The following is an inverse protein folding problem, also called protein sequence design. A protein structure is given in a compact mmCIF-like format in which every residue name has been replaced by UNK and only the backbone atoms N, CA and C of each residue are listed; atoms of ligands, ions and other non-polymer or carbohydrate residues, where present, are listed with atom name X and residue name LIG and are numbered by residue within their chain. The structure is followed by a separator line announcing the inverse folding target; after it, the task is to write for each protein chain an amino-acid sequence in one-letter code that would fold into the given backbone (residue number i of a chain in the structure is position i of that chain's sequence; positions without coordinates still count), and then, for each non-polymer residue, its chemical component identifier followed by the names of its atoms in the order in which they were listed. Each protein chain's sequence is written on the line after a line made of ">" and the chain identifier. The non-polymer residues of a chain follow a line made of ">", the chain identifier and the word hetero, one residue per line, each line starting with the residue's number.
data_IF_332541591979
#
_entry.id   IF_332541591979
#
_cell.length_a   1.000
_cell.length_b   1.000
_cell.length_c   1.000
_cell.angle_alpha   90.00
_cell.angle_beta   90.00
_cell.angle_gamma   90.00
#
_symmetry.space_group_name_H-M   'P 1'
#
loop_
_entity.id
_entity.type
_entity.pdbx_description
1 polymer ?
#
# COMPACT_ATOMS: atom_id res chain seq x y z
N UNK A 1 -11.53 -15.09 2.90
CA UNK A 1 -10.86 -15.18 1.75
C UNK A 1 -10.67 -13.60 1.64
N UNK A 2 -9.59 -13.65 1.60
CA UNK A 2 -8.53 -12.27 0.95
C UNK A 2 -9.30 -11.63 -0.39
N UNK A 3 -9.06 -10.43 -0.66
CA UNK A 3 -10.01 -9.68 -1.89
C UNK A 3 -9.24 -8.38 -2.25
N UNK A 4 -8.89 -8.61 -3.60
CA UNK A 4 -8.18 -7.25 -4.06
C UNK A 4 -8.76 -6.87 -5.45
N UNK A 5 -9.98 -5.77 -5.10
CA UNK A 5 -10.77 -5.22 -6.42
C UNK A 5 -9.77 -4.22 -7.05
N UNK A 6 -10.03 -3.84 -8.27
CA UNK A 6 -9.23 -2.87 -9.24
C UNK A 6 -10.17 -2.64 -9.87
N UNK A 7 -10.47 -0.82 -10.35
CA UNK A 7 -11.51 -0.45 -11.01
C UNK A 7 -10.85 -0.42 -12.77
N UNK A 8 -11.86 -0.24 -13.37
CA UNK A 8 -11.44 0.19 -14.81
C UNK A 8 -10.05 1.38 -15.19
N UNK A 9 -9.75 1.17 -15.88
CA UNK A 9 -8.68 2.25 -16.43
C UNK A 9 -7.53 2.86 -15.22
N UNK A 10 -7.20 1.77 -14.48
CA UNK A 10 -6.26 2.16 -13.32
C UNK A 10 -4.65 1.43 -14.25
N UNK A 11 -4.12 2.53 -13.65
CA UNK A 11 -2.43 2.77 -14.17
C UNK A 11 -2.04 1.87 -13.06
N UNK A 12 -0.76 1.18 -13.10
CA UNK A 12 0.28 0.72 -12.06
C UNK A 12 1.58 1.10 -12.86
N UNK A 13 2.58 1.70 -11.48
CA UNK A 13 3.97 1.44 -11.95
C UNK A 13 4.90 -0.01 -12.04
N UNK A 14 5.55 0.34 -11.78
CA UNK A 14 6.68 -1.08 -12.07
C UNK A 14 6.47 -1.27 -10.12
N UNK A 15 6.87 -2.68 -9.74
CA UNK A 15 6.87 -2.93 -8.34
C UNK A 15 5.78 -2.61 -7.31
N UNK A 16 4.68 -2.33 -7.75
CA UNK A 16 3.94 -2.27 -6.76
C UNK A 16 3.71 -3.29 -5.92
N UNK A 17 2.97 -2.77 -4.69
CA UNK A 17 2.92 -4.32 -4.19
C UNK A 17 1.37 -4.05 -3.84
N UNK A 18 0.72 -5.06 -3.16
CA UNK A 18 -0.96 -4.90 -2.69
C UNK A 18 -0.68 -6.41 -1.80
N UNK A 19 -1.09 -5.97 -0.18
CA UNK A 19 -1.55 -6.43 0.59
C UNK A 19 -2.61 -6.72 1.16
N UNK A 20 -3.29 -8.01 1.08
CA UNK A 20 -4.73 -8.56 1.41
C UNK A 20 -4.67 -9.00 2.74
N UNK A 21 -3.50 -8.92 3.38
CA UNK A 21 -3.49 -9.92 4.88
C UNK A 21 -2.35 -9.82 5.53
N UNK A 22 -1.79 -9.78 6.25
CA UNK A 22 -0.70 -9.46 6.78
C UNK A 22 -0.77 -11.07 8.53
N UNK A 23 0.15 -11.13 8.60
CA UNK A 23 0.65 -12.35 9.63
C UNK A 23 0.09 -11.83 10.90
N UNK A 24 -0.76 -12.99 11.32
CA UNK A 24 -1.13 -12.73 12.87
C UNK A 24 -0.16 -13.12 13.97
N UNK A 25 0.32 -12.12 14.88
CA UNK A 25 1.70 -12.25 15.71
C UNK A 25 1.10 -12.13 17.59
N UNK A 26 -0.03 -11.98 17.96
CA UNK A 26 -0.22 -11.60 18.85
C UNK A 26 0.04 -12.63 20.20
N UNK A 27 -0.20 -13.99 19.54
CA UNK A 27 -0.41 -15.24 20.58
C UNK A 27 1.38 -15.47 21.10
N UNK A 28 1.77 -14.49 21.66
CA UNK A 28 3.13 -15.08 22.42
C UNK A 28 3.56 -16.70 22.64
N UNK A 29 2.78 -17.22 22.69
CA UNK A 29 3.39 -19.00 22.77
C UNK A 29 3.25 -19.22 21.52
N UNK A 30 3.28 -18.87 20.57
CA UNK A 30 3.43 -19.52 19.23
C UNK A 30 4.07 -18.48 17.73
N UNK A 31 5.03 -19.68 17.74
CA UNK A 31 5.70 -18.89 16.79
C UNK A 31 4.75 -17.88 15.40
N UNK A 32 5.20 -16.62 14.62
CA UNK A 32 4.50 -16.23 13.68
C UNK A 32 3.65 -16.78 12.95
N UNK A 33 4.98 -17.92 11.90
CA UNK A 33 4.32 -18.77 10.90
C UNK A 33 3.60 -19.88 11.39
N UNK A 34 3.05 -20.08 12.78
CA UNK A 34 1.98 -20.90 12.93
C UNK A 34 0.33 -20.03 13.88
N UNK A 35 0.72 -19.06 13.62
CA UNK A 35 -0.20 -18.35 13.70
C UNK A 35 -1.47 -17.95 12.82
N UNK A 36 -0.72 -18.67 11.50
CA UNK A 36 -1.61 -17.99 10.39
C UNK A 36 -1.81 -16.68 9.73
N UNK A 37 -2.71 -16.02 9.13
CA UNK A 37 -2.82 -15.12 8.59
C UNK A 37 -4.34 -14.04 9.32
N UNK A 38 -4.12 -12.63 8.76
CA UNK A 38 -5.60 -11.98 9.44
C UNK A 38 -5.67 -11.16 8.13
N UNK A 39 -6.61 -11.92 7.96
CA UNK A 39 -6.96 -11.33 6.26
C UNK A 39 -8.29 -10.14 5.82
N UNK A 40 -8.18 -9.65 5.08
CA UNK A 40 -8.84 -7.99 4.79
C UNK A 40 -9.30 -8.22 2.86
N UNK A 41 -9.03 -7.23 2.89
CA UNK A 41 -10.02 -5.99 1.60
C UNK A 41 -8.97 -5.15 1.16
N UNK A 42 -8.65 -5.09 -0.54
CA UNK A 42 -8.00 -3.76 -0.86
C UNK A 42 -8.97 -3.83 -2.29
N UNK A 43 -9.50 -2.29 -2.18
CA UNK A 43 -10.16 -1.74 -3.26
C UNK A 43 -9.43 -0.83 -3.95
N UNK A 44 -9.69 -0.57 -4.87
CA UNK A 44 -8.89 0.17 -5.83
C UNK A 44 -10.03 0.82 -6.70
N UNK A 45 -10.07 2.24 -6.71
CA UNK A 45 -11.23 2.49 -7.40
C UNK A 45 -10.87 2.49 -8.89
N UNK A 46 -11.26 3.51 -9.63
CA UNK A 46 -11.24 3.60 -12.03
C UNK A 46 -10.31 4.68 -12.02
N UNK A 47 -9.76 5.00 -13.03
CA UNK A 47 -9.40 6.09 -13.22
C UNK A 47 -7.90 6.57 -12.49
N UNK A 48 -7.49 5.53 -11.53
CA UNK A 48 -6.21 5.38 -10.88
C UNK A 48 -4.69 5.25 -10.98
N UNK A 49 -3.98 6.29 -11.27
CA UNK A 49 -2.41 6.35 -11.23
C UNK A 49 -1.64 5.93 -10.12
N UNK A 50 -1.32 4.80 -10.11
CA UNK A 50 -0.37 4.19 -8.61
C UNK A 50 1.37 4.00 -9.60
N UNK A 51 2.01 5.24 -8.46
CA UNK A 51 3.10 5.10 -8.90
C UNK A 51 4.26 4.33 -8.82
N UNK A 52 5.59 3.89 -9.28
CA UNK A 52 6.25 2.60 -8.83
C UNK A 52 6.20 2.55 -7.40
N UNK A 53 6.76 1.10 -6.98
CA UNK A 53 7.07 1.14 -5.51
C UNK A 53 6.16 1.53 -4.60
N UNK A 54 4.58 1.57 -4.70
CA UNK A 54 3.86 1.65 -4.03
C UNK A 54 3.66 0.29 -3.01
N UNK A 55 3.39 0.87 -2.03
CA UNK A 55 3.09 -0.32 -1.50
C UNK A 55 1.51 0.28 -0.65
N UNK A 56 0.16 -0.79 -0.80
CA UNK A 56 -0.76 -0.73 -0.51
C UNK A 56 -1.23 -2.01 0.67
N UNK A 57 -1.35 -1.61 1.68
CA UNK A 57 -1.44 -2.65 2.79
C UNK A 57 -3.31 -2.72 3.01
N UNK A 58 -3.75 -3.65 4.02
CA UNK A 58 -4.85 -4.51 3.93
C UNK A 58 -5.75 -3.20 4.12
N UNK A 59 -7.11 -3.66 3.95
CA UNK A 59 -8.38 -2.81 4.52
C UNK A 59 -8.16 -1.46 3.92
N UNK A 60 -7.60 -1.10 2.84
CA UNK A 60 -7.02 0.33 2.13
C UNK A 60 -8.16 0.41 1.27
N UNK A 61 -9.24 1.49 1.32
CA UNK A 61 -9.86 1.72 0.05
C UNK A 61 -9.59 2.96 -0.38
N UNK A 62 -9.30 3.18 -2.04
CA UNK A 62 -9.08 3.98 -2.55
C UNK A 62 -10.09 4.42 -3.57
N UNK A 63 -9.97 5.58 -3.65
CA UNK A 63 -11.31 6.02 -4.35
C UNK A 63 -11.15 5.80 -5.95
N UNK A 64 -12.06 7.07 -6.73
CA UNK A 64 -11.80 6.94 -8.09
C UNK A 64 -10.77 8.07 -8.64
N UNK A 65 -10.14 8.20 -9.54
CA UNK A 65 -9.19 9.36 -10.28
C UNK A 65 -8.26 9.85 -9.12
N UNK A 66 -7.44 8.62 -8.17
CA UNK A 66 -6.69 8.91 -7.37
C UNK A 66 -5.38 8.69 -8.19
N UNK A 67 -4.58 9.52 -7.82
CA UNK A 67 -2.84 9.45 -8.53
C UNK A 67 -1.69 9.40 -6.75
N UNK A 68 -1.17 8.48 -7.24
CA UNK A 68 -0.43 7.99 -6.14
C UNK A 68 1.39 8.08 -6.46
N UNK A 69 1.74 8.88 -5.90
CA UNK A 69 3.32 9.56 -6.28
C UNK A 69 4.30 7.87 -5.73
N UNK A 70 5.42 7.46 -6.43
CA UNK A 70 6.10 6.42 -6.44
C UNK A 70 6.83 6.34 -5.16
N UNK A 71 6.47 5.70 -4.78
CA UNK A 71 7.20 5.31 -3.26
C UNK A 71 6.80 5.42 -1.87
N UNK A 72 5.13 5.50 -2.35
CA UNK A 72 4.34 6.10 -1.05
C UNK A 72 3.90 4.63 -0.15
N UNK A 73 3.87 4.45 0.91
CA UNK A 73 3.27 3.48 1.66
C UNK A 73 1.49 3.79 1.96
N UNK A 74 0.93 2.87 1.57
CA UNK A 74 -0.74 3.57 1.78
C UNK A 74 -1.07 2.76 2.84
N UNK A 75 -1.31 3.09 4.28
CA UNK A 75 -1.86 2.50 5.14
C UNK A 75 -3.26 3.16 5.52
N UNK A 76 -3.42 3.95 4.94
CA UNK A 76 -5.12 3.92 5.39
C UNK A 76 -5.87 4.52 3.82
N UNK A 77 -7.31 4.12 3.85
CA UNK A 77 -8.06 4.82 2.54
C UNK A 77 -7.87 6.11 2.31
N UNK A 78 -7.99 6.50 0.76
CA UNK A 78 -7.58 7.57 0.02
C UNK A 78 -9.29 7.61 -0.51
N UNK A 79 -9.65 9.28 -0.27
CA UNK A 79 -10.86 9.48 -1.14
C UNK A 79 -10.19 9.63 -2.65
N UNK A 80 -11.72 9.60 -3.00
CA UNK A 80 -11.75 10.05 -4.71
C UNK A 80 -11.04 11.42 -4.92
N UNK A 81 -10.44 11.86 -5.93
CA UNK A 81 -10.41 12.90 -6.40
C UNK A 81 -8.86 13.17 -5.84
N UNK A 82 -7.99 12.48 -5.32
CA UNK A 82 -7.13 13.05 -4.24
C UNK A 82 -5.66 12.78 -5.56
N UNK A 83 -4.81 13.82 -4.80
CA UNK A 83 -3.27 13.56 -4.81
C UNK A 83 -2.69 13.27 -3.67
N UNK A 84 -1.42 11.90 -3.64
CA UNK A 84 -0.43 11.53 -2.52
C UNK A 84 0.51 12.06 -2.95
N UNK A 85 1.25 12.56 -2.16
CA UNK A 85 2.11 12.73 -1.71
C UNK A 85 3.21 11.73 -1.23
N UNK A 86 4.81 11.51 -1.00
CA UNK A 86 5.92 10.75 -0.21
C UNK A 86 6.84 11.99 0.03
N UNK A 87 6.34 12.48 0.86
CA UNK A 87 7.36 13.49 1.88
C UNK A 87 8.37 12.73 2.01
N UNK A 88 9.81 12.73 1.47
CA UNK A 88 11.12 12.17 1.94
C UNK A 88 12.19 13.80 2.52
N UNK A 89 12.36 13.30 4.12
CA UNK A 89 13.53 14.19 4.38
C UNK A 89 14.92 13.34 4.14
N UNK A 90 15.75 13.63 3.68
CA UNK A 90 16.90 12.94 3.57
C UNK A 90 18.16 13.94 4.46
N UNK A 91 19.02 13.01 4.90
CA UNK A 91 19.93 13.99 5.47
C UNK A 91 21.13 13.52 4.38
N UNK A 92 22.34 14.31 4.53
CA UNK A 92 23.14 14.29 3.30
C UNK A 92 24.02 14.91 4.48
N UNK A 93 24.95 14.03 4.50
CA UNK A 93 26.88 14.24 5.07
C UNK A 93 27.65 14.12 4.07
N UNK A 94 28.88 15.11 4.07
CA UNK A 94 29.92 15.29 3.64
C UNK A 94 31.31 14.20 4.17
N UNK A 95 31.68 13.21 3.64
CA UNK A 95 32.74 12.87 4.05
C UNK A 95 33.88 13.91 4.61
N UNK A 96 34.32 13.37 5.90
CA UNK A 96 35.68 14.35 6.50
C UNK A 96 36.16 13.87 6.21
N UNK A 97 37.43 14.60 5.61
CA UNK A 97 38.86 14.42 4.77
C UNK A 97 40.05 14.05 5.88
#
# INVERSE_FOLDING_TARGET
>A
MSEISIGDNSQFGESVKIYDHNHQYRNLNLLINQQGYVKGKVIIGSNCWIGSNVVILKDVVIGDNVVIGAGCVIFKSIPSNSIVYNNQNLTVTKYKV
#
